data_IF_132946458933
#
_entry.id   IF_132946458933
#
_cell.length_a   1.000
_cell.length_b   1.000
_cell.length_c   1.000
_cell.angle_alpha   90.00
_cell.angle_beta   90.00
_cell.angle_gamma   90.00
#
_symmetry.space_group_name_H-M   'P 1'
#
loop_
_entity.id
_entity.type
_entity.pdbx_description
1 polymer ?
#
# COMPACT_ATOMS: atom_id res chain seq x y z
N UNK A 1 1.98 -7.96 -26.50
CA UNK A 1 1.90 -8.87 -25.62
C UNK A 1 2.55 -8.37 -24.03
N UNK A 2 2.89 -7.41 -24.02
CA UNK A 2 2.88 -6.84 -22.40
C UNK A 2 1.72 -6.54 -21.57
N UNK A 3 0.66 -6.07 -22.04
CA UNK A 3 -0.60 -5.55 -21.09
C UNK A 3 -1.11 -6.23 -20.66
N UNK A 4 -1.46 -7.93 -20.82
CA UNK A 4 -1.37 -8.80 -19.54
C UNK A 4 -0.41 -9.01 -18.53
N UNK A 5 0.98 -8.69 -18.36
CA UNK A 5 1.68 -8.64 -17.64
C UNK A 5 1.32 -7.50 -16.70
N UNK A 6 1.77 -6.32 -16.75
CA UNK A 6 0.98 -5.69 -16.16
C UNK A 6 0.12 -5.07 -15.39
N UNK A 7 -1.41 -5.97 -15.91
CA UNK A 7 -2.38 -6.25 -15.25
C UNK A 7 -2.38 -7.37 -14.22
N UNK A 8 -1.32 -8.50 -14.57
CA UNK A 8 -0.92 -9.65 -13.52
C UNK A 8 -0.27 -8.81 -12.45
N UNK A 9 0.49 -7.68 -12.51
CA UNK A 9 1.56 -7.13 -11.59
C UNK A 9 0.60 -6.54 -10.87
N UNK A 10 -0.60 -5.41 -11.22
CA UNK A 10 -1.42 -4.85 -10.66
C UNK A 10 -1.99 -5.31 -9.67
N UNK A 11 -2.81 -6.38 -10.17
CA UNK A 11 -3.69 -7.39 -9.18
C UNK A 11 -2.87 -7.85 -8.29
N UNK A 12 -1.62 -8.30 -8.29
CA UNK A 12 -0.61 -9.24 -7.58
C UNK A 12 -0.32 -7.85 -6.19
N UNK A 13 -0.06 -6.87 -7.04
CA UNK A 13 0.08 -5.84 -5.85
C UNK A 13 -1.00 -5.15 -4.95
N UNK A 14 -2.04 -5.17 -5.90
CA UNK A 14 -3.18 -4.77 -4.96
C UNK A 14 -3.64 -5.85 -3.95
N UNK A 15 -3.73 -6.93 -3.94
CA UNK A 15 -3.93 -8.25 -3.21
C UNK A 15 -2.95 -8.44 -1.98
N UNK A 16 -1.55 -7.89 -2.02
CA UNK A 16 -0.40 -7.48 -1.60
C UNK A 16 -0.67 -6.27 -0.52
N UNK A 17 -0.95 -5.31 -0.67
CA UNK A 17 -1.51 -4.10 -0.12
C UNK A 17 -2.69 -4.40 0.49
N UNK A 18 -4.16 -4.91 0.24
CA UNK A 18 -4.71 -5.44 0.64
C UNK A 18 -5.24 -6.14 1.94
N UNK A 19 -4.20 -7.40 1.87
CA UNK A 19 -3.39 -8.21 2.66
C UNK A 19 -3.18 -7.61 3.96
N UNK A 20 -1.97 -6.35 3.70
CA UNK A 20 -1.30 -5.82 4.32
C UNK A 20 -2.40 -4.86 5.34
N UNK A 21 -2.97 -3.92 4.79
CA UNK A 21 -4.23 -3.17 5.40
C UNK A 21 -4.80 -3.98 6.31
N UNK A 22 -5.28 -5.27 5.82
CA UNK A 22 -6.26 -6.02 7.23
C UNK A 22 -5.32 -6.74 8.31
N UNK A 23 -4.30 -7.07 7.79
CA UNK A 23 -3.52 -7.65 8.93
C UNK A 23 -2.74 -6.60 9.87
N UNK A 24 -2.09 -5.76 9.37
CA UNK A 24 -1.10 -5.30 10.14
C UNK A 24 -1.49 -3.51 10.44
N UNK A 25 -2.92 -3.18 9.92
CA UNK A 25 -3.89 -1.99 10.36
C UNK A 25 -5.15 -2.09 11.08
N UNK A 26 -5.35 -0.82 12.04
CA UNK A 26 -6.81 -1.02 12.55
C UNK A 26 -7.68 -0.39 11.58
N UNK A 27 -7.34 0.20 10.08
CA UNK A 27 -8.46 0.84 9.01
C UNK A 27 -9.21 -0.08 9.07
N UNK A 28 -10.41 1.06 8.97
CA UNK A 28 -12.10 -0.06 8.96
C UNK A 28 -12.28 -0.09 7.14
N UNK A 29 -12.88 -1.70 6.93
CA UNK A 29 -11.96 -2.28 5.57
C UNK A 29 -13.33 -1.50 4.62
N UNK A 30 -14.44 -0.69 4.83
CA UNK A 30 -15.28 0.48 4.54
C UNK A 30 -14.58 1.69 4.30
N UNK A 31 -13.66 2.70 4.87
CA UNK A 31 -12.86 3.89 4.98
C UNK A 31 -12.02 3.85 3.79
N UNK A 32 -12.00 4.64 2.68
CA UNK A 32 -11.45 5.14 1.82
C UNK A 32 -10.18 5.07 2.70
N UNK A 33 -8.86 5.22 1.91
CA UNK A 33 -7.45 4.85 2.00
C UNK A 33 -6.55 5.59 1.43
N UNK A 34 -5.87 6.28 1.68
CA UNK A 34 -4.45 6.91 0.65
C UNK A 34 -3.34 6.48 1.43
N UNK A 35 -2.73 6.08 0.16
CA UNK A 35 -1.13 5.98 0.26
C UNK A 35 -0.68 7.10 -0.56
N UNK A 36 0.26 7.69 0.11
CA UNK A 36 1.56 8.54 -0.21
C UNK A 36 2.50 7.92 -0.27
N UNK A 37 3.50 7.30 -1.18
CA UNK A 37 4.93 7.09 -1.35
C UNK A 37 5.53 8.35 -1.20
N UNK A 38 7.08 8.63 -0.07
CA UNK A 38 7.88 9.63 -0.47
C UNK A 38 9.18 8.89 -0.08
N UNK A 39 10.16 9.58 -0.46
CA UNK A 39 11.45 9.28 -0.52
C UNK A 39 12.41 10.12 0.45
N UNK A 40 12.66 9.51 1.25
CA UNK A 40 13.55 9.92 2.53
C UNK A 40 14.56 9.12 2.33
N UNK A 41 15.54 10.17 3.02
CA UNK A 41 17.21 9.61 3.24
C UNK A 41 17.47 8.22 2.61
N UNK A 42 16.56 8.32 0.54
CA UNK A 42 17.37 7.07 0.16
C UNK A 42 16.47 6.22 0.31
N UNK A 43 15.62 6.06 1.24
CA UNK A 43 14.46 5.11 1.35
C UNK A 43 13.28 5.28 0.97
N UNK A 44 12.13 4.71 0.31
CA UNK A 44 11.28 4.75 0.16
C UNK A 44 9.96 4.32 1.27
N UNK A 45 9.44 5.50 1.24
CA UNK A 45 8.52 5.06 2.69
C UNK A 45 6.85 5.25 1.94
N UNK A 46 6.04 4.70 2.59
CA UNK A 46 4.67 4.74 2.23
C UNK A 46 3.52 5.27 3.68
N UNK A 47 3.13 6.43 3.36
CA UNK A 47 2.31 6.90 4.37
C UNK A 47 1.08 6.68 3.92
N UNK A 48 0.03 5.92 4.79
CA UNK A 48 -1.04 5.39 4.84
C UNK A 48 -1.97 6.18 5.61
N UNK A 49 -3.12 6.68 5.03
CA UNK A 49 -3.87 7.36 5.89
C UNK A 49 -5.45 7.18 5.47
N UNK A 50 -6.46 7.18 6.62
CA UNK A 50 -8.36 6.98 6.02
C UNK A 50 -8.58 8.27 6.44
N UNK A 51 -7.80 9.34 6.39
CA UNK A 51 -8.16 10.85 6.46
C UNK A 51 -8.53 11.13 8.35
N UNK A 52 -8.31 9.89 9.11
CA UNK A 52 -8.42 10.28 10.68
C UNK A 52 -7.27 9.84 11.56
N UNK A 53 -6.67 8.54 10.97
CA UNK A 53 -5.19 8.51 11.71
C UNK A 53 -4.28 7.61 10.35
N UNK A 54 -3.47 8.12 10.91
CA UNK A 54 -1.97 7.96 9.99
C UNK A 54 -1.26 6.97 10.45
N UNK A 55 -0.66 6.10 9.12
CA UNK A 55 0.61 5.32 9.10
C UNK A 55 1.52 5.24 8.60
N UNK A 56 2.60 5.50 9.25
CA UNK A 56 4.21 5.27 8.14
C UNK A 56 4.65 4.10 8.51
N UNK A 57 4.99 3.81 7.06
CA UNK A 57 5.43 1.83 6.56
C UNK A 57 6.70 2.15 5.77
N UNK A 58 7.40 1.17 6.00
CA UNK A 58 7.87 1.48 4.89
C UNK A 58 7.90 0.71 3.49
N UNK A 59 7.97 1.13 2.37
CA UNK A 59 7.70 0.84 0.91
C UNK A 59 7.26 -0.51 1.02
N UNK A 60 8.67 -1.38 0.77
CA UNK A 60 8.76 -2.82 0.92
C UNK A 60 7.62 -3.57 1.92
N UNK A 61 7.39 -3.09 3.06
CA UNK A 61 6.36 -3.83 3.47
C UNK A 61 4.99 -4.46 3.36
N UNK A 62 4.51 -3.42 1.94
CA UNK A 62 3.15 -3.42 1.37
C UNK A 62 3.24 -4.10 0.42
N UNK A 63 4.63 -4.77 0.21
CA UNK A 63 4.71 -5.38 -1.35
C UNK A 63 5.14 -7.25 -0.90
N UNK A 64 5.63 -7.59 0.57
CA UNK A 64 5.99 -8.11 0.41
C UNK A 64 5.46 -9.22 0.60
#
# INVERSE_FOLDING_TARGET
>A
REEKWDKRMLRMYESKIVGYLRNQTTFKRKDPIDILFTLEHGRVWAIITDGKTQKKVRAIELIS
#
